data_IF_974384272199
#
_entry.id   IF_974384272199
#
_cell.length_a   1.000
_cell.length_b   1.000
_cell.length_c   1.000
_cell.angle_alpha   90.00
_cell.angle_beta   90.00
_cell.angle_gamma   90.00
#
_symmetry.space_group_name_H-M   'P 1'
#
loop_
_entity.id
_entity.type
_entity.pdbx_description
1 polymer ?
#
# COMPACT_ATOMS: atom_id res chain seq x y z
N UNK A 1 -37.47 13.82 6.02
CA UNK A 1 -36.28 12.82 6.95
C UNK A 1 -37.32 11.58 7.47
N UNK A 2 -37.15 10.59 7.66
CA UNK A 2 -38.02 9.53 8.29
C UNK A 2 -36.96 9.31 8.64
N UNK A 3 -36.51 9.33 9.89
CA UNK A 3 -35.38 8.76 10.68
C UNK A 3 -35.71 6.99 11.34
N UNK A 4 -34.66 6.86 10.62
CA UNK A 4 -34.80 4.91 10.70
C UNK A 4 -34.94 4.77 12.62
N UNK A 5 -36.32 4.26 12.60
CA UNK A 5 -36.64 4.00 13.93
C UNK A 5 -35.45 2.93 14.97
N UNK A 6 -34.91 1.95 14.00
CA UNK A 6 -34.23 1.14 14.41
C UNK A 6 -32.41 1.67 15.20
N UNK A 7 -32.20 2.46 14.54
CA UNK A 7 -30.94 3.18 14.52
C UNK A 7 -30.88 4.25 16.15
N UNK A 8 -32.09 4.68 16.12
CA UNK A 8 -32.49 5.16 17.63
C UNK A 8 -32.43 4.33 18.55
N UNK A 9 -33.15 3.00 18.17
CA UNK A 9 -33.47 1.86 19.53
C UNK A 9 -31.62 1.51 19.67
N UNK A 10 -30.94 1.28 19.30
CA UNK A 10 -29.51 0.62 19.00
C UNK A 10 -28.64 1.80 19.42
N UNK A 11 -29.07 2.67 19.09
CA UNK A 11 -28.40 4.07 20.58
C UNK A 11 -28.86 4.52 21.81
N UNK A 12 -29.70 4.32 21.89
CA UNK A 12 -30.63 3.67 23.39
C UNK A 12 -29.91 2.50 23.96
N UNK A 13 -30.08 1.99 23.78
CA UNK A 13 -29.20 0.53 24.54
C UNK A 13 -27.90 0.30 24.50
N UNK A 14 -27.26 1.33 23.38
CA UNK A 14 -25.50 1.88 24.00
C UNK A 14 -25.14 2.58 24.51
N UNK A 15 -26.22 3.61 24.97
CA UNK A 15 -26.14 4.52 26.04
C UNK A 15 -26.57 3.55 26.92
N UNK A 16 -27.29 2.89 27.19
CA UNK A 16 -27.27 1.85 28.66
C UNK A 16 -26.43 1.25 28.80
N UNK A 17 -25.82 0.41 27.73
CA UNK A 17 -24.65 -0.69 28.51
C UNK A 17 -23.48 -0.31 28.63
N UNK A 18 -23.03 1.45 27.95
CA UNK A 18 -21.79 2.24 28.19
C UNK A 18 -21.63 3.31 29.12
N UNK A 19 -22.81 3.52 30.20
CA UNK A 19 -23.55 4.17 31.29
C UNK A 19 -22.21 4.50 32.19
N UNK A 20 -21.54 3.50 32.18
CA UNK A 20 -20.57 2.69 33.48
C UNK A 20 -19.45 3.23 33.03
N UNK A 21 -18.61 3.43 31.67
CA UNK A 21 -17.72 3.24 30.86
C UNK A 21 -16.83 4.73 31.47
N UNK A 22 -15.44 4.59 31.75
CA UNK A 22 -14.84 5.49 32.24
C UNK A 22 -13.73 5.74 31.80
N UNK A 23 -12.79 4.21 31.68
CA UNK A 23 -11.63 3.87 31.47
C UNK A 23 -10.79 3.79 29.84
N UNK A 24 -10.34 4.49 29.08
CA UNK A 24 -9.53 4.18 27.90
C UNK A 24 -8.84 3.27 27.39
N UNK A 25 -8.36 2.33 28.23
CA UNK A 25 -7.70 1.22 28.63
C UNK A 25 -7.76 0.57 28.49
N UNK A 26 -8.98 0.46 29.37
CA UNK A 26 -10.09 -0.90 29.09
C UNK A 26 -10.91 -1.26 28.67
N UNK A 27 -11.52 -0.22 27.87
CA UNK A 27 -13.24 0.34 27.71
C UNK A 27 -13.22 0.70 25.91
N UNK A 28 -12.00 1.74 25.83
CA UNK A 28 -12.19 2.28 24.32
C UNK A 28 -12.73 1.49 23.38
N UNK A 29 -11.71 0.37 23.11
CA UNK A 29 -12.06 -0.22 22.24
C UNK A 29 -13.16 -1.42 22.26
N UNK A 30 -13.80 -1.82 23.27
CA UNK A 30 -15.27 -1.91 23.03
C UNK A 30 -16.38 -1.02 22.97
N UNK A 31 -16.01 0.20 23.48
CA UNK A 31 -16.85 1.24 23.15
C UNK A 31 -16.93 1.56 21.54
N UNK A 32 -16.43 1.64 20.85
CA UNK A 32 -15.85 2.38 19.41
C UNK A 32 -16.63 0.59 18.61
N UNK A 33 -16.23 -0.19 18.70
CA UNK A 33 -16.61 -1.17 18.42
C UNK A 33 -18.30 -1.22 18.16
N UNK A 34 -18.92 -1.44 19.65
CA UNK A 34 -20.14 -1.00 19.69
C UNK A 34 -21.06 -0.12 19.30
N UNK A 35 -20.34 1.00 19.11
CA UNK A 35 -20.96 2.44 18.64
C UNK A 35 -21.34 1.98 17.12
N UNK A 36 -19.59 1.91 16.73
CA UNK A 36 -19.42 1.22 15.30
C UNK A 36 -20.78 -0.28 14.92
N UNK A 37 -20.56 -1.41 15.40
CA UNK A 37 -21.40 -2.66 14.99
C UNK A 37 -23.03 -2.24 15.36
N UNK A 38 -23.49 -2.21 16.90
CA UNK A 38 -24.68 -2.40 17.53
C UNK A 38 -25.15 -1.08 16.71
N UNK A 39 -24.86 0.45 16.87
CA UNK A 39 -25.87 1.40 16.76
C UNK A 39 -25.98 1.55 15.03
N UNK A 40 -24.74 1.51 14.14
CA UNK A 40 -24.90 1.74 12.81
C UNK A 40 -24.43 0.54 11.61
N UNK A 41 -24.38 -0.67 12.16
CA UNK A 41 -24.08 -1.69 11.44
C UNK A 41 -23.01 -2.01 10.79
N UNK A 42 -22.06 -1.36 11.12
CA UNK A 42 -20.87 -1.03 10.67
C UNK A 42 -19.97 -2.57 11.07
N UNK A 43 -19.25 -3.40 9.92
CA UNK A 43 -18.69 -4.35 10.73
C UNK A 43 -17.30 -3.64 10.58
N UNK A 44 -16.56 -3.60 11.76
CA UNK A 44 -14.88 -3.21 12.31
C UNK A 44 -14.10 -4.54 11.63
N UNK A 45 -14.17 -5.54 11.63
CA UNK A 45 -13.51 -7.13 11.33
C UNK A 45 -13.57 -6.42 9.49
N UNK A 46 -14.33 -5.80 8.66
CA UNK A 46 -14.12 -5.36 7.61
C UNK A 46 -13.73 -3.94 7.20
N UNK A 47 -13.55 -3.43 8.30
CA UNK A 47 -12.78 -2.28 8.80
C UNK A 47 -11.24 -2.43 9.26
N UNK A 48 -11.50 -3.53 9.51
CA UNK A 48 -9.76 -3.65 10.69
C UNK A 48 -8.35 -4.21 9.35
N UNK A 49 -8.53 -3.49 8.70
CA UNK A 49 -7.43 -3.42 7.68
C UNK A 49 -6.51 -2.70 8.53
N UNK A 50 -7.28 -1.50 9.17
CA UNK A 50 -6.17 -0.78 10.13
C UNK A 50 -6.56 -0.50 11.73
N UNK A 51 -5.66 -1.52 12.69
CA UNK A 51 -5.82 -0.74 14.00
C UNK A 51 -4.74 -1.06 14.57
N UNK A 52 -4.27 -0.14 15.31
CA UNK A 52 -2.92 0.41 15.85
C UNK A 52 -1.57 1.12 15.10
N UNK A 53 -2.23 2.35 14.67
CA UNK A 53 -1.08 3.02 13.94
C UNK A 53 0.16 3.58 15.12
N UNK A 54 0.70 2.84 15.34
CA UNK A 54 1.78 3.50 16.67
C UNK A 54 2.89 4.80 15.98
N UNK A 55 2.69 6.05 16.17
CA UNK A 55 3.55 6.91 16.29
C UNK A 55 4.75 7.26 16.93
N UNK A 56 5.60 7.01 16.72
CA UNK A 56 7.06 7.99 17.33
C UNK A 56 6.98 9.20 17.44
N UNK A 57 6.63 10.04 17.84
CA UNK A 57 7.03 11.26 18.35
C UNK A 57 7.95 11.57 19.61
N UNK A 58 9.11 11.27 19.19
CA UNK A 58 10.20 11.60 20.28
C UNK A 58 10.27 10.57 21.80
N UNK A 59 10.46 11.31 22.91
CA UNK A 59 10.28 10.14 23.76
C UNK A 59 9.09 10.05 24.53
N UNK A 60 7.80 9.65 23.70
CA UNK A 60 6.28 9.61 24.24
C UNK A 60 5.61 9.60 22.99
N UNK A 61 5.25 7.97 22.72
CA UNK A 61 4.41 7.70 21.71
C UNK A 61 2.88 8.19 21.95
N UNK A 62 2.54 8.52 20.64
CA UNK A 62 1.16 9.05 20.57
C UNK A 62 0.00 8.04 19.68
N UNK A 63 -1.03 7.85 20.55
CA UNK A 63 -1.82 6.75 19.70
C UNK A 63 -3.05 7.59 19.67
N UNK A 64 -3.73 7.02 18.34
CA UNK A 64 -5.28 7.03 17.81
C UNK A 64 -6.21 5.96 18.17
N UNK A 65 -7.37 6.13 18.94
CA UNK A 65 -8.57 5.13 19.01
C UNK A 65 -9.11 4.33 17.93
N UNK A 66 -9.43 5.02 17.39
CA UNK A 66 -10.16 4.81 15.73
C UNK A 66 -9.88 5.12 14.73
N UNK A 67 -9.67 4.66 13.26
CA UNK A 67 -9.66 5.49 12.24
C UNK A 67 -10.55 4.65 11.01
N UNK A 68 -11.84 5.62 10.29
CA UNK A 68 -12.75 4.65 9.24
C UNK A 68 -12.09 5.54 8.53
N UNK A 69 -11.16 5.38 6.92
CA UNK A 69 -10.52 5.78 6.07
C UNK A 69 -11.72 6.58 5.17
N UNK A 70 -11.06 8.21 4.89
CA UNK A 70 -11.25 9.11 4.44
C UNK A 70 -12.80 9.34 4.92
N UNK A 71 -13.42 9.12 6.05
CA UNK A 71 -14.56 9.19 6.68
C UNK A 71 -14.64 9.98 8.36
N UNK A 72 -14.21 8.99 9.12
CA UNK A 72 -14.23 9.35 10.59
C UNK A 72 -12.99 9.04 11.35
N UNK A 73 -12.40 10.13 11.76
CA UNK A 73 -11.58 9.45 12.91
C UNK A 73 -12.11 9.67 14.51
N UNK A 74 -11.87 8.51 15.26
CA UNK A 74 -12.03 8.62 16.64
C UNK A 74 -10.97 8.91 17.43
N UNK A 75 -11.12 9.35 18.69
CA UNK A 75 -9.65 9.63 19.49
C UNK A 75 -11.04 9.68 20.56
N UNK A 76 -10.04 8.57 22.10
CA UNK A 76 -10.89 8.44 22.93
C UNK A 76 -10.14 9.09 24.14
N UNK A 77 -10.59 9.20 25.18
CA UNK A 77 -9.86 9.84 26.70
C UNK A 77 -10.64 9.18 27.63
N UNK A 78 -10.28 8.72 28.58
CA UNK A 78 -10.59 8.36 29.99
C UNK A 78 -11.95 9.65 30.62
N UNK A 79 -12.67 9.00 31.04
CA UNK A 79 -13.18 10.08 31.73
C UNK A 79 -13.06 11.53 32.23
N UNK A 80 -13.54 12.53 32.15
CA UNK A 80 -13.27 13.91 32.65
C UNK A 80 -11.84 14.14 32.32
N UNK A 81 -11.18 14.00 31.19
CA UNK A 81 -9.76 14.41 30.73
C UNK A 81 -10.27 15.06 29.57
N UNK A 82 -9.38 16.10 29.47
CA UNK A 82 -9.16 17.39 28.80
C UNK A 82 -9.19 16.78 27.28
N UNK A 83 -10.42 17.06 27.12
CA UNK A 83 -10.52 16.67 24.83
C UNK A 83 -9.98 17.98 24.27
N UNK A 84 -9.22 18.98 24.65
CA UNK A 84 -8.16 19.65 24.41
C UNK A 84 -7.03 19.08 23.64
N UNK A 85 -6.39 18.04 24.90
CA UNK A 85 -5.33 16.92 24.43
C UNK A 85 -5.69 16.18 23.45
N UNK A 86 -6.94 15.89 23.03
CA UNK A 86 -7.41 14.78 22.14
C UNK A 86 -7.28 15.55 21.21
N UNK A 87 -7.77 16.51 21.13
CA UNK A 87 -8.26 17.63 19.71
C UNK A 87 -6.45 18.06 18.90
N UNK A 88 -5.70 17.89 19.78
CA UNK A 88 -4.50 18.42 19.34
C UNK A 88 -3.73 17.11 18.68
N UNK A 89 -4.29 15.65 19.36
CA UNK A 89 -3.59 14.76 18.68
C UNK A 89 -3.99 14.52 17.46
N UNK A 90 -5.57 14.56 17.52
CA UNK A 90 -6.34 14.06 16.06
C UNK A 90 -5.69 14.94 14.55
N UNK A 91 -5.79 16.54 15.48
CA UNK A 91 -5.48 17.09 14.40
C UNK A 91 -4.19 17.13 13.71
N UNK A 92 -3.03 16.64 14.76
CA UNK A 92 -1.90 16.40 14.29
C UNK A 92 -1.53 15.27 13.31
N UNK A 93 -2.43 14.30 13.85
CA UNK A 93 -2.65 13.06 13.10
C UNK A 93 -3.75 13.28 11.61
N UNK A 94 -4.47 14.01 11.50
CA UNK A 94 -4.75 14.62 9.99
C UNK A 94 -3.87 15.21 9.67
N UNK A 95 -3.12 16.04 10.21
CA UNK A 95 -2.00 16.90 8.98
C UNK A 95 -1.12 15.93 8.45
N UNK A 96 -1.08 14.71 9.26
CA UNK A 96 -0.06 13.26 8.56
C UNK A 96 -0.48 12.89 7.41
N UNK A 97 -1.91 12.79 6.92
CA UNK A 97 -2.79 12.30 6.32
C UNK A 97 -2.20 12.68 4.95
N UNK A 98 -2.52 11.98 3.88
CA UNK A 98 -2.21 12.63 2.06
C UNK A 98 -3.36 13.15 1.98
N UNK A 99 -3.39 13.42 1.18
CA UNK A 99 -4.85 14.88 0.77
C UNK A 99 -6.35 13.76 0.52
N UNK A 100 -6.25 12.19 -0.26
CA UNK A 100 -7.26 11.00 -0.19
C UNK A 100 -7.46 10.53 1.44
N UNK A 101 -6.61 10.51 2.18
CA UNK A 101 -6.91 9.96 3.30
C UNK A 101 -7.34 11.00 4.50
N UNK A 102 -7.65 12.23 4.37
CA UNK A 102 -7.70 12.87 5.37
C UNK A 102 -9.11 12.43 5.83
N UNK A 103 -9.96 12.21 7.07
CA UNK A 103 -11.01 12.10 7.39
C UNK A 103 -11.77 12.87 7.07
N UNK A 104 -13.36 13.55 6.82
CA UNK A 104 -13.93 14.72 6.67
C UNK A 104 -14.50 14.66 8.18
N UNK A 105 -14.71 13.58 8.90
CA UNK A 105 -15.37 13.66 10.08
C UNK A 105 -14.05 13.64 11.07
N UNK A 106 -14.15 14.49 12.45
CA UNK A 106 -13.09 13.77 13.76
C UNK A 106 -13.88 13.99 14.88
N UNK A 107 -14.38 12.81 15.72
CA UNK A 107 -15.05 12.73 16.86
C UNK A 107 -13.92 12.23 17.89
N UNK A 108 -14.07 13.26 19.14
CA UNK A 108 -13.60 13.19 20.24
C UNK A 108 -14.24 12.48 21.69
N UNK A 109 -13.90 11.54 22.39
CA UNK A 109 -15.29 10.98 23.51
C UNK A 109 -13.90 10.83 24.66
N UNK A 110 -14.51 11.41 25.65
CA UNK A 110 -14.42 10.63 26.89
C UNK A 110 -15.50 9.73 27.79
N UNK A 111 -16.09 9.27 27.28
CA UNK A 111 -17.22 8.46 27.80
C UNK A 111 -18.52 9.31 28.38
N UNK A 112 -18.36 10.67 28.42
CA UNK A 112 -19.45 11.37 29.03
C UNK A 112 -19.63 12.59 27.67
N UNK A 113 -18.85 12.96 27.29
CA UNK A 113 -18.72 14.37 25.99
C UNK A 113 -18.32 13.56 24.85
N UNK A 114 -19.10 13.65 23.46
CA UNK A 114 -18.76 13.59 22.41
C UNK A 114 -18.59 14.62 21.77
N UNK A 115 -17.39 14.96 21.18
CA UNK A 115 -17.61 16.57 20.32
C UNK A 115 -17.34 15.79 18.75
N UNK A 116 -18.30 16.47 18.02
CA UNK A 116 -17.83 16.00 16.12
C UNK A 116 -17.52 16.88 15.26
N UNK A 117 -16.34 17.11 14.46
CA UNK A 117 -16.23 18.26 14.08
C UNK A 117 -16.15 17.64 12.31
N UNK A 118 -16.80 18.42 11.80
CA UNK A 118 -16.99 18.31 9.93
C UNK A 118 -15.45 19.49 9.58
N UNK A 119 -14.27 18.90 8.83
CA UNK A 119 -13.36 19.71 8.62
C UNK A 119 -13.69 20.13 7.18
N UNK A 120 -14.67 19.86 6.45
CA UNK A 120 -14.98 20.22 5.27
C UNK A 120 -15.45 21.94 5.30
N UNK A 121 -16.55 21.60 6.55
CA UNK A 121 -17.25 22.62 6.84
C UNK A 121 -17.00 23.73 7.96
N UNK A 122 -15.60 23.30 8.67
CA UNK A 122 -15.34 23.64 10.05
C UNK A 122 -16.16 24.04 11.15
N UNK A 123 -17.90 23.08 11.04
CA UNK A 123 -18.67 22.82 11.93
C UNK A 123 -18.48 21.57 13.12
N UNK A 124 -18.45 22.72 14.05
CA UNK A 124 -18.41 21.47 15.73
C UNK A 124 -19.94 21.11 16.71
N UNK A 125 -19.85 20.66 16.75
CA UNK A 125 -21.07 20.10 17.87
C UNK A 125 -20.89 19.09 18.87
N UNK A 126 -20.59 19.34 20.44
CA UNK A 126 -20.60 18.97 21.55
C UNK A 126 -21.98 18.40 22.13
N UNK A 127 -21.96 17.11 22.29
CA UNK A 127 -23.43 16.76 23.23
C UNK A 127 -22.95 15.41 24.14
N UNK A 128 -23.45 15.52 25.42
CA UNK A 128 -23.49 14.25 26.21
C UNK A 128 -23.85 12.90 25.60
N UNK A 129 -23.19 11.90 26.06
CA UNK A 129 -22.95 10.92 25.30
C UNK A 129 -24.69 10.13 25.62
N UNK A 130 -25.32 10.18 27.08
CA UNK A 130 -26.82 10.09 27.27
C UNK A 130 -27.59 10.85 26.27
N UNK A 131 -27.47 11.98 25.56
CA UNK A 131 -28.11 12.31 24.57
C UNK A 131 -27.61 12.10 23.00
N UNK A 132 -26.87 10.96 23.01
CA UNK A 132 -26.54 10.57 21.80
C UNK A 132 -28.26 9.78 20.65
N UNK A 133 -29.32 9.63 21.24
CA UNK A 133 -30.12 9.15 20.70
C UNK A 133 -30.92 10.80 20.19
N UNK A 134 -30.92 11.86 20.98
CA UNK A 134 -31.71 12.90 20.33
C UNK A 134 -30.56 13.80 19.27
N UNK A 135 -29.21 13.26 19.29
CA UNK A 135 -28.13 13.74 18.52
C UNK A 135 -27.72 12.67 17.18
N UNK A 136 -28.03 11.41 17.20
CA UNK A 136 -27.99 10.71 15.99
C UNK A 136 -28.06 10.97 14.88
N UNK A 137 -28.68 12.38 14.23
CA UNK A 137 -28.65 12.74 12.70
C UNK A 137 -27.59 13.04 12.30
N UNK A 138 -26.52 13.66 13.49
CA UNK A 138 -25.07 14.06 13.18
C UNK A 138 -24.54 12.77 12.87
N UNK A 139 -24.19 11.60 12.76
CA UNK A 139 -24.21 10.56 12.39
C UNK A 139 -24.57 9.81 11.14
N UNK A 140 -25.28 10.52 10.77
CA UNK A 140 -25.98 10.01 9.19
C UNK A 140 -25.32 9.77 8.13
N UNK A 141 -23.89 10.35 8.12
CA UNK A 141 -22.95 10.06 7.50
C UNK A 141 -22.17 8.20 7.19
N UNK A 142 -22.45 8.00 8.92
CA UNK A 142 -22.00 6.21 9.06
C UNK A 142 -23.69 5.81 8.65
N UNK A 143 -24.56 6.43 8.19
CA UNK A 143 -25.67 5.17 7.72
C UNK A 143 -26.07 4.97 6.16
N UNK A 144 -26.10 3.58 6.28
CA UNK A 144 -26.42 3.27 4.72
C UNK A 144 -25.29 2.96 3.82
N UNK A 145 -23.90 3.56 4.90
CA UNK A 145 -22.51 3.22 4.17
C UNK A 145 -22.32 1.63 4.03
N UNK A 146 -21.75 0.87 2.70
CA UNK A 146 -21.13 -0.10 2.63
C UNK A 146 -19.78 0.22 2.79
N UNK A 147 -19.34 0.37 4.03
CA UNK A 147 -17.82 0.50 4.26
C UNK A 147 -16.91 -0.08 3.66
N UNK A 148 -16.84 0.39 2.12
CA UNK A 148 -15.95 -0.60 1.16
C UNK A 148 -14.95 0.17 1.79
N UNK A 149 -13.55 -0.72 2.12
CA UNK A 149 -12.07 -0.36 1.92
C UNK A 149 -12.16 -0.06 0.52
N UNK A 150 -11.77 1.04 0.22
CA UNK A 150 -11.14 1.50 -1.24
C UNK A 150 -9.60 0.66 -1.35
N UNK A 151 -9.59 0.00 -1.23
CA UNK A 151 -8.78 -0.77 -2.18
C UNK A 151 -9.10 0.00 -3.14
N UNK A 152 -7.73 0.45 -3.77
CA UNK A 152 -8.21 1.15 -5.25
C UNK A 152 -8.81 0.38 -5.99
N UNK A 153 -10.33 0.70 -6.51
CA UNK A 153 -11.45 -0.10 -7.28
C UNK A 153 -10.86 0.83 -8.89
N UNK A 154 -9.76 0.68 -9.09
CA UNK A 154 -9.80 0.92 -10.55
C UNK A 154 -10.05 -0.52 -10.81
N UNK A 155 -10.88 -1.07 -12.31
CA UNK A 155 -11.57 -1.42 -12.94
C UNK A 155 -9.96 -2.42 -13.55
N UNK A 156 -8.99 -1.97 -13.44
CA UNK A 156 -7.50 -2.42 -14.00
C UNK A 156 -6.71 -3.49 -12.62
N UNK A 157 -6.98 -2.74 -11.41
CA UNK A 157 -6.87 -3.82 -10.30
C UNK A 157 -7.42 -4.88 -10.05
N UNK A 158 -9.23 -4.90 -9.92
CA UNK A 158 -9.94 -5.83 -9.91
C UNK A 158 -9.39 -6.47 -11.11
N UNK A 159 -9.60 -6.42 -12.41
CA UNK A 159 -8.48 -7.58 -13.38
C UNK A 159 -7.68 -7.96 -13.05
N UNK A 160 -6.26 -7.22 -12.57
CA UNK A 160 -5.19 -7.35 -12.56
C UNK A 160 -5.33 -8.73 -11.50
N UNK A 161 -5.61 -8.53 -10.03
CA UNK A 161 -5.78 -9.50 -9.13
C UNK A 161 -6.74 -10.90 -9.48
N UNK A 162 -7.42 -10.68 -9.94
CA UNK A 162 -8.40 -11.96 -10.95
C UNK A 162 -7.73 -12.73 -11.64
N UNK A 163 -6.75 -12.23 -12.66
CA UNK A 163 -5.99 -12.50 -13.97
C UNK A 163 -4.70 -13.08 -13.05
N UNK A 164 -4.05 -12.25 -12.15
CA UNK A 164 -2.96 -13.34 -11.25
C UNK A 164 -3.25 -14.69 -10.63
N UNK A 165 -4.44 -14.64 -9.86
CA UNK A 165 -5.03 -15.62 -8.73
C UNK A 165 -5.08 -16.94 -9.92
N UNK A 166 -5.63 -16.36 -11.20
CA UNK A 166 -6.40 -17.61 -12.34
C UNK A 166 -4.94 -18.16 -12.56
N UNK A 167 -4.10 -17.26 -12.67
CA UNK A 167 -3.03 -17.87 -13.25
C UNK A 167 -1.76 -18.63 -12.60
N UNK A 168 -1.87 -18.15 -10.84
CA UNK A 168 -1.45 -19.03 -9.28
C UNK A 168 -2.27 -20.34 -9.67
N UNK A 169 -3.47 -20.35 -9.54
CA UNK A 169 -4.14 -21.56 -9.73
C UNK A 169 -3.75 -23.01 -10.59
N UNK A 170 -3.79 -22.17 -11.99
CA UNK A 170 -3.29 -23.13 -13.02
C UNK A 170 -1.90 -23.53 -13.03
N UNK A 171 -0.63 -22.57 -12.65
CA UNK A 171 0.36 -23.37 -12.20
C UNK A 171 0.51 -24.16 -11.00
N UNK A 172 -0.65 -24.47 -9.84
CA UNK A 172 -0.51 -25.20 -9.16
C UNK A 172 -0.99 -26.45 -9.52
N UNK A 173 -1.88 -26.39 -10.19
CA UNK A 173 -2.63 -27.66 -10.78
C UNK A 173 -1.56 -28.61 -12.19
N UNK A 174 -0.16 -27.65 -12.25
CA UNK A 174 0.13 -28.27 -13.15
C UNK A 174 1.47 -28.91 -12.36
N UNK A 175 1.18 -29.35 -11.15
CA UNK A 175 2.47 -30.29 -10.40
C UNK A 175 3.70 -29.45 -10.18
N UNK A 176 3.69 -28.10 -10.71
CA UNK A 176 4.62 -27.43 -10.33
C UNK A 176 4.99 -27.08 -8.65
N UNK A 177 6.11 -27.28 -8.31
CA UNK A 177 6.48 -27.39 -6.62
C UNK A 177 6.06 -26.34 -6.07
N UNK A 178 5.09 -26.43 -4.86
CA UNK A 178 4.33 -25.15 -3.90
C UNK A 178 5.75 -24.02 -3.94
N UNK A 179 6.93 -24.18 -3.33
CA UNK A 179 7.43 -22.96 -3.20
C UNK A 179 8.09 -22.25 -4.54
N UNK A 180 8.42 -23.00 -5.70
CA UNK A 180 8.73 -22.67 -6.72
C UNK A 180 7.41 -21.66 -7.43
N UNK A 181 6.39 -22.06 -7.24
CA UNK A 181 4.98 -21.39 -7.68
C UNK A 181 5.32 -20.13 -7.24
N UNK A 182 5.22 -19.66 -5.78
CA UNK A 182 5.58 -18.43 -5.23
C UNK A 182 6.53 -17.72 -6.02
N UNK A 183 7.79 -18.08 -5.77
CA UNK A 183 8.98 -17.40 -6.31
C UNK A 183 8.76 -17.55 -7.90
N UNK A 184 8.11 -18.23 -8.66
CA UNK A 184 8.08 -17.50 -10.03
C UNK A 184 6.70 -16.66 -10.18
N UNK A 185 5.94 -16.54 -10.07
CA UNK A 185 4.96 -15.58 -9.43
C UNK A 185 5.38 -13.93 -9.31
N UNK A 186 6.13 -14.37 -8.11
CA UNK A 186 6.85 -12.74 -7.76
C UNK A 186 7.73 -12.35 -8.95
N UNK A 187 8.69 -13.28 -9.45
CA UNK A 187 9.80 -12.98 -10.72
C UNK A 187 8.85 -12.79 -11.93
N UNK A 188 7.74 -13.37 -12.24
CA UNK A 188 6.85 -12.85 -13.20
C UNK A 188 5.95 -11.33 -12.94
N UNK A 189 6.15 -11.08 -11.57
CA UNK A 189 5.47 -9.44 -11.55
C UNK A 189 6.00 -9.08 -11.68
N UNK A 190 7.22 -8.89 -11.16
CA UNK A 190 8.35 -8.11 -10.55
C UNK A 190 8.77 -7.58 -12.39
N UNK A 191 8.98 -8.93 -13.17
CA UNK A 191 9.16 -8.35 -14.71
C UNK A 191 8.16 -7.40 -15.19
N UNK A 192 6.20 -7.67 -15.23
CA UNK A 192 6.17 -6.89 -15.91
C UNK A 192 5.72 -5.34 -15.11
N UNK A 193 6.33 -5.22 -13.87
CA UNK A 193 6.38 -3.76 -13.52
C UNK A 193 7.77 -3.13 -13.72
N UNK A 194 8.77 -4.16 -14.21
CA UNK A 194 9.65 -3.53 -14.53
C UNK A 194 9.62 -2.86 -16.17
N UNK A 195 9.05 -3.70 -17.07
CA UNK A 195 8.65 -3.01 -17.83
C UNK A 195 7.80 -1.85 -17.89
N UNK A 196 7.20 -1.67 -16.92
CA UNK A 196 6.54 -0.47 -16.93
C UNK A 196 7.53 1.02 -16.21
N UNK A 197 8.18 0.09 -15.55
CA UNK A 197 9.18 1.53 -14.49
C UNK A 197 10.07 1.98 -14.88
N UNK A 198 10.12 1.62 -16.57
CA UNK A 198 11.71 1.92 -17.29
C UNK A 198 12.66 1.48 -16.80
N UNK A 199 12.67 0.09 -15.56
CA UNK A 199 13.75 -0.87 -15.64
C UNK A 199 14.46 -1.13 -16.67
N UNK A 200 13.18 -1.82 -17.59
CA UNK A 200 13.21 -2.87 -18.91
C UNK A 200 12.78 -1.63 -19.98
N UNK A 201 12.73 -2.12 -21.32
CA UNK A 201 12.64 -1.17 -22.36
C UNK A 201 10.85 -1.62 -22.23
N UNK A 202 10.38 -0.32 -22.69
CA UNK A 202 8.63 -0.46 -22.70
C UNK A 202 8.39 -1.91 -23.55
N UNK A 203 7.61 -2.81 -22.72
CA UNK A 203 7.29 -3.57 -23.68
C UNK A 203 7.87 -5.04 -23.72
N UNK A 204 8.96 -4.59 -23.29
CA UNK A 204 10.40 -5.55 -23.60
C UNK A 204 10.12 -6.97 -22.79
N UNK A 205 9.86 -7.33 -21.97
CA UNK A 205 9.44 -8.55 -21.53
C UNK A 205 8.45 -9.22 -22.62
N UNK A 206 7.30 -8.37 -22.14
CA UNK A 206 6.30 -8.95 -23.51
C UNK A 206 6.54 -9.32 -24.38
N UNK A 207 7.30 -8.63 -25.39
CA UNK A 207 8.57 -8.94 -26.51
C UNK A 207 8.90 -10.28 -26.58
N UNK A 208 9.43 -10.26 -25.56
CA UNK A 208 10.55 -11.65 -24.95
C UNK A 208 9.98 -12.53 -25.44
N UNK A 209 8.53 -12.88 -24.08
CA UNK A 209 7.68 -13.75 -24.29
C UNK A 209 6.81 -14.52 -25.33
N UNK A 210 6.63 -13.08 -26.32
CA UNK A 210 5.92 -13.20 -27.64
C UNK A 210 6.88 -13.80 -28.83
N UNK A 211 7.99 -13.77 -28.88
CA UNK A 211 8.84 -14.14 -29.76
C UNK A 211 9.32 -15.54 -29.71
N UNK A 212 9.73 -15.52 -28.29
CA UNK A 212 11.07 -16.60 -27.84
C UNK A 212 10.10 -17.76 -27.27
N UNK A 213 8.81 -17.55 -27.10
CA UNK A 213 8.33 -18.72 -26.00
C UNK A 213 7.22 -19.51 -28.04
N UNK A 214 6.80 -20.93 -27.19
CA UNK A 214 5.68 -21.30 -28.63
C UNK A 214 4.54 -21.09 -28.48
N UNK A 215 3.65 -21.32 -29.02
CA UNK A 215 2.39 -20.93 -28.98
C UNK A 215 2.02 -21.68 -28.19
N UNK A 216 2.49 -23.53 -27.51
CA UNK A 216 1.52 -24.56 -27.33
C UNK A 216 1.97 -24.05 -25.55
N UNK A 217 2.57 -23.16 -25.51
CA UNK A 217 3.56 -22.75 -24.17
C UNK A 217 4.20 -23.70 -23.40
N UNK A 218 4.81 -24.62 -24.39
CA UNK A 218 5.49 -25.80 -24.31
C UNK A 218 6.70 -25.56 -22.94
N UNK A 219 7.54 -24.45 -23.24
CA UNK A 219 9.02 -23.91 -23.36
C UNK A 219 8.68 -22.65 -22.12
N UNK A 220 7.38 -21.99 -21.99
CA UNK A 220 7.91 -21.23 -20.83
C UNK A 220 8.39 -21.53 -19.76
N UNK A 221 8.48 -22.05 -19.34
CA UNK A 221 9.45 -21.83 -18.11
C UNK A 221 10.80 -21.94 -18.52
N UNK A 222 11.97 -23.14 -19.21
CA UNK A 222 12.29 -22.40 -19.48
C UNK A 222 13.20 -21.31 -19.96
N UNK A 223 12.01 -20.70 -21.03
CA UNK A 223 12.74 -19.09 -21.24
C UNK A 223 12.53 -18.14 -20.69
N UNK A 224 11.61 -18.05 -19.15
CA UNK A 224 11.82 -17.67 -17.97
C UNK A 224 12.96 -17.88 -17.44
N UNK A 225 13.05 -19.13 -17.36
CA UNK A 225 14.81 -19.39 -16.73
C UNK A 225 15.79 -18.78 -17.16
N UNK A 226 15.69 -19.39 -18.57
CA UNK A 226 16.75 -18.14 -19.29
C UNK A 226 17.12 -16.78 -19.06
N UNK A 227 16.16 -15.95 -19.09
CA UNK A 227 15.97 -14.63 -18.50
C UNK A 227 16.10 -14.25 -17.21
N UNK A 228 15.58 -14.84 -16.50
CA UNK A 228 16.12 -15.05 -14.59
C UNK A 228 18.07 -15.16 -14.58
N UNK A 229 18.44 -15.58 -15.47
CA UNK A 229 19.86 -16.17 -15.20
C UNK A 229 20.44 -14.79 -15.69
N UNK A 230 19.81 -14.10 -16.97
CA UNK A 230 20.52 -13.17 -17.22
C UNK A 230 19.92 -11.65 -16.44
N UNK A 231 18.91 -11.71 -15.60
CA UNK A 231 18.42 -10.79 -14.89
C UNK A 231 19.56 -10.64 -13.57
N UNK A 232 20.02 -11.84 -13.05
CA UNK A 232 21.17 -12.32 -12.06
C UNK A 232 22.33 -12.09 -12.49
N UNK A 233 22.78 -11.75 -13.54
CA UNK A 233 24.34 -12.06 -14.24
C UNK A 233 24.80 -10.87 -14.71
N UNK A 234 25.37 -10.20 -14.11
CA UNK A 234 26.45 -8.57 -14.83
C UNK A 234 26.27 -8.91 -15.94
N UNK A 235 26.32 -7.51 -16.69
CA UNK A 235 26.57 -7.10 -18.26
C UNK A 235 27.70 -7.95 -18.86
N UNK A 236 28.87 -7.55 -18.36
CA UNK A 236 30.23 -7.68 -18.14
C UNK A 236 30.57 -9.57 -18.59
N UNK A 237 29.69 -10.28 -17.78
CA UNK A 237 30.29 -11.40 -17.58
C UNK A 237 28.88 -12.58 -17.88
N UNK A 238 27.81 -12.03 -19.40
CA UNK A 238 26.89 -11.99 -20.00
C UNK A 238 27.46 -13.14 -20.97
N UNK A 239 27.31 -14.49 -21.46
CA UNK A 239 27.60 -15.26 -22.63
C UNK A 239 25.95 -15.24 -23.60
N UNK A 240 24.80 -14.60 -22.78
CA UNK A 240 23.51 -15.07 -23.74
C UNK A 240 23.61 -13.51 -24.78
N UNK A 241 23.12 -13.84 -25.99
CA UNK A 241 22.86 -12.61 -27.03
C UNK A 241 21.61 -12.53 -27.42
N UNK A 242 21.26 -11.54 -28.40
CA UNK A 242 20.17 -11.12 -29.04
C UNK A 242 19.01 -10.28 -27.98
N UNK A 243 17.91 -10.45 -27.97
CA UNK A 243 16.81 -9.91 -27.30
C UNK A 243 16.62 -10.32 -25.53
N UNK A 244 17.79 -11.56 -25.27
CA UNK A 244 18.38 -11.37 -23.92
C UNK A 244 19.30 -10.19 -23.39
N UNK A 245 20.29 -9.83 -24.01
CA UNK A 245 21.52 -8.70 -23.66
C UNK A 245 20.90 -7.91 -23.30
N UNK A 246 19.96 -7.15 -23.72
CA UNK A 246 19.61 -6.19 -23.54
C UNK A 246 18.56 -6.12 -22.57
N UNK A 247 18.08 -6.79 -21.22
CA UNK A 247 17.71 -7.03 -20.25
C UNK A 247 18.64 -6.40 -18.96
N UNK A 248 18.22 -5.71 -18.34
CA UNK A 248 19.42 -4.91 -17.46
C UNK A 248 19.70 -6.01 -16.22
N UNK A 249 20.88 -5.62 -15.92
CA UNK A 249 21.09 -6.72 -14.53
C UNK A 249 20.47 -6.20 -13.32
N UNK A 250 19.70 -7.26 -12.59
CA UNK A 250 18.80 -7.34 -11.43
C UNK A 250 19.62 -8.01 -10.30
N UNK A 251 20.13 -7.03 -9.45
CA UNK A 251 20.86 -8.10 -8.35
C UNK A 251 19.56 -8.13 -7.20
N UNK A 252 20.36 -8.55 -5.72
CA UNK A 252 19.21 -8.74 -5.02
C UNK A 252 18.47 -9.99 -4.69
N UNK A 253 19.14 -11.01 -4.60
CA UNK A 253 18.88 -12.57 -4.18
C UNK A 253 17.16 -12.52 -4.84
N UNK A 254 16.30 -11.72 -5.21
CA UNK A 254 15.05 -12.41 -6.07
C UNK A 254 15.73 -13.30 -7.03
N UNK A 255 16.59 -13.49 -8.21
CA UNK A 255 17.25 -13.88 -9.15
C UNK A 255 18.30 -15.01 -8.68
N UNK A 256 18.84 -15.09 -7.18
CA UNK A 256 19.79 -15.98 -7.35
C UNK A 256 19.32 -17.76 -6.97
N UNK A 257 18.43 -17.75 -6.76
CA UNK A 257 17.99 -19.38 -7.19
C UNK A 257 17.22 -19.91 -8.64
N UNK A 258 18.08 -20.69 -8.83
CA UNK A 258 17.22 -21.30 -9.76
C UNK A 258 16.07 -21.84 -9.91
N UNK A 259 15.32 -21.49 -10.76
CA UNK A 259 13.50 -22.34 -10.87
C UNK A 259 13.67 -23.66 -11.41
N UNK A 260 12.95 -24.63 -10.80
CA UNK A 260 12.92 -25.70 -11.52
C UNK A 260 12.60 -26.19 -13.13
N UNK A 261 13.33 -26.41 -14.12
CA UNK A 261 13.20 -25.98 -15.40
C UNK A 261 12.75 -27.10 -15.90
N UNK A 262 12.46 -27.13 -17.33
CA UNK A 262 11.59 -28.94 -18.11
C UNK A 262 10.44 -29.10 -18.07
N UNK A 263 9.74 -28.10 -16.88
CA UNK A 263 8.33 -28.59 -17.05
C UNK A 263 7.19 -27.66 -17.88
N UNK A 264 6.25 -28.29 -18.81
CA UNK A 264 5.96 -27.90 -20.08
C UNK A 264 4.39 -27.50 -19.23
N UNK A 265 4.50 -26.00 -19.22
CA UNK A 265 2.88 -25.26 -19.56
C UNK A 265 1.74 -25.73 -20.75
N UNK A 266 0.99 -24.87 -20.58
CA UNK A 266 -0.02 -24.87 -22.34
C UNK A 266 -0.09 -23.84 -22.52
N UNK A 267 -0.69 -23.51 -23.45
CA UNK A 267 -0.89 -22.45 -24.37
C UNK A 267 -2.32 -21.51 -23.56
N UNK A 268 -2.59 -22.01 -22.72
CA UNK A 268 -3.85 -21.11 -21.82
C UNK A 268 -3.06 -20.21 -20.91
N UNK A 269 -1.92 -20.65 -20.20
CA UNK A 269 -1.21 -20.04 -19.30
C UNK A 269 -0.25 -19.26 -19.99
N UNK A 270 0.08 -19.29 -21.31
CA UNK A 270 0.93 -18.52 -22.01
C UNK A 270 -0.58 -17.30 -22.33
N UNK A 271 -0.98 -17.49 -22.32
CA UNK A 271 -2.25 -16.54 -23.67
C UNK A 271 -2.18 -15.02 -22.08
N UNK A 272 -2.00 -15.99 -20.42
CA UNK A 272 -2.65 -15.26 -19.54
C UNK A 272 -1.22 -14.47 -19.08
N UNK A 273 -0.03 -14.94 -19.81
CA UNK A 273 1.11 -14.07 -19.33
C UNK A 273 1.41 -13.07 -19.96
N UNK A 274 0.36 -13.08 -21.30
CA UNK A 274 0.54 -12.45 -22.54
C UNK A 274 -0.66 -10.86 -22.32
N UNK A 275 -1.55 -11.39 -21.91
CA UNK A 275 -2.95 -10.83 -21.24
C UNK A 275 -2.48 -10.03 -20.49
N UNK A 276 -2.09 -10.44 -19.05
CA UNK A 276 -1.48 -9.38 -17.84
C UNK A 276 -0.42 -8.75 -18.23
N UNK A 277 0.55 -8.77 -18.87
CA UNK A 277 1.52 -7.96 -19.44
C UNK A 277 0.85 -6.87 -20.23
N UNK A 278 -0.05 -7.03 -20.84
CA UNK A 278 -0.41 -5.79 -21.40
C UNK A 278 -1.46 -4.83 -20.23
N UNK A 279 -1.33 -4.95 -19.41
CA UNK A 279 -2.34 -4.08 -18.18
C UNK A 279 -1.63 -2.93 -18.33
N UNK A 280 -2.48 -1.92 -18.39
CA UNK A 280 -1.59 -0.69 -17.29
C UNK A 280 -0.74 -1.20 -16.17
N UNK A 281 0.03 -1.58 -15.70
CA UNK A 281 0.69 -1.27 -14.49
C UNK A 281 1.07 -0.22 -14.13
N UNK A 282 0.85 0.98 -14.78
CA UNK A 282 1.04 2.14 -13.82
C UNK A 282 -0.27 2.55 -12.29
N UNK A 283 -1.87 2.11 -13.28
CA UNK A 283 -2.41 1.86 -11.87
C UNK A 283 -2.67 1.08 -11.63
N UNK A 284 -1.61 -0.30 -11.45
CA UNK A 284 -1.82 -1.38 -10.55
C UNK A 284 -1.25 -1.03 -9.77
N UNK A 285 -2.25 -1.10 -8.51
CA UNK A 285 -1.08 -0.60 -6.62
C UNK A 285 -0.76 -2.01 -6.39
N UNK A 286 0.77 -2.17 -6.04
CA UNK A 286 1.30 -3.10 -4.79
C UNK A 286 0.34 -4.05 -4.36
N UNK A 287 -0.59 -3.30 -3.47
CA UNK A 287 -1.52 -4.10 -2.41
C UNK A 287 -2.12 -5.18 -3.09
N UNK A 288 -2.48 -5.21 -4.15
CA UNK A 288 -2.96 -6.60 -5.07
C UNK A 288 -2.13 -7.51 -4.38
N UNK A 289 -1.10 -7.81 -4.52
CA UNK A 289 0.20 -8.58 -4.48
C UNK A 289 0.46 -8.81 -3.13
N UNK A 290 0.22 -8.48 -1.99
CA UNK A 290 0.35 -8.10 -1.02
C UNK A 290 -0.84 -9.08 -0.77
N UNK A 291 -2.17 -8.96 -0.88
CA UNK A 291 -3.45 -9.98 -0.90
C UNK A 291 -3.80 -11.12 -1.63
N UNK A 292 -2.93 -11.24 -2.81
CA UNK A 292 -2.56 -12.23 -3.58
C UNK A 292 -1.71 -13.29 -2.76
N UNK A 293 -0.91 -13.21 -2.65
CA UNK A 293 0.59 -13.90 -1.82
C UNK A 293 0.21 -14.28 -0.40
N UNK A 294 -0.54 -13.18 0.21
CA UNK A 294 -1.06 -13.50 1.77
C UNK A 294 -1.73 -14.76 1.52
N UNK A 295 -2.85 -14.42 0.49
CA UNK A 295 -4.22 -15.69 0.23
C UNK A 295 -3.92 -17.21 -0.37
N UNK A 296 -2.46 -17.03 -1.16
CA UNK A 296 -1.91 -18.26 -1.47
C UNK A 296 -1.00 -19.21 -0.75
N UNK A 297 -0.71 -18.75 0.79
CA UNK A 297 0.24 -19.19 1.67
C UNK A 297 -0.40 -19.74 2.62
N UNK A 298 0.04 -20.99 3.09
CA UNK A 298 -0.57 -21.61 4.23
C UNK A 298 -0.82 -21.02 5.55
N UNK A 299 -1.50 -20.65 6.15
CA UNK A 299 -1.78 -20.32 7.20
C UNK A 299 -0.90 -20.84 8.28
N UNK A 300 -0.11 -21.23 8.63
CA UNK A 300 0.54 -21.58 9.42
C UNK A 300 1.57 -21.37 9.42
N UNK A 301 2.52 -21.40 8.06
CA UNK A 301 3.53 -20.83 7.75
C UNK A 301 3.29 -19.38 7.81
N UNK A 302 2.56 -18.65 7.15
CA UNK A 302 2.00 -17.33 7.67
C UNK A 302 2.72 -16.55 8.62
N UNK A 303 2.12 -17.51 9.46
CA UNK A 303 2.38 -17.37 11.01
C UNK A 303 4.18 -16.93 11.47
N UNK A 304 4.52 -18.53 11.07
CA UNK A 304 5.85 -18.40 11.73
C UNK A 304 6.83 -17.78 10.74
N UNK A 305 6.75 -16.97 9.62
CA UNK A 305 7.48 -16.01 8.82
C UNK A 305 7.40 -14.72 9.18
N UNK A 306 6.29 -14.92 10.17
CA UNK A 306 5.69 -13.31 9.86
C UNK A 306 5.41 -11.95 8.59
N UNK A 307 5.01 -13.00 7.44
CA UNK A 307 4.39 -12.69 6.13
C UNK A 307 3.24 -12.00 6.00
N UNK A 308 3.50 -10.46 6.85
CA UNK A 308 2.33 -9.63 6.98
C UNK A 308 3.07 -8.70 5.80
N UNK A 309 2.15 -8.10 4.54
CA UNK A 309 2.17 -7.55 4.04
C UNK A 309 2.84 -6.11 4.50
N UNK A 310 2.76 -5.01 4.32
CA UNK A 310 3.21 -3.71 4.97
C UNK A 310 2.41 -2.87 3.66
N UNK A 311 1.60 -2.15 3.98
CA UNK A 311 0.82 -1.34 3.28
C UNK A 311 1.24 -0.24 2.08
N UNK A 312 1.32 0.17 1.10
CA UNK A 312 2.17 1.26 0.35
C UNK A 312 1.82 2.80 1.35
N UNK A 313 0.48 2.74 1.91
CA UNK A 313 0.58 4.13 2.43
C UNK A 313 1.06 3.65 4.27
N UNK A 314 1.55 2.36 4.85
CA UNK A 314 2.23 2.45 5.54
C UNK A 314 4.00 2.49 5.39
N UNK A 315 4.17 2.24 4.17
CA UNK A 315 5.69 2.69 3.28
C UNK A 315 5.83 4.02 3.16
N UNK A 316 5.02 4.32 2.42
CA UNK A 316 5.14 5.88 1.85
C UNK A 316 5.26 6.59 3.01
N UNK A 317 4.37 6.97 4.54
CA UNK A 317 4.54 6.90 6.02
C UNK A 317 6.18 7.02 6.22
N UNK A 318 6.48 5.91 5.97
CA UNK A 318 7.77 5.69 6.79
C UNK A 318 9.18 6.66 5.53
N UNK A 319 8.66 6.34 4.63
CA UNK A 319 9.61 6.50 3.88
C UNK A 319 9.27 8.42 3.56
N UNK A 320 8.15 8.88 3.52
CA UNK A 320 7.86 10.58 4.03
C UNK A 320 8.74 11.13 5.12
N UNK A 321 8.45 10.55 6.09
CA UNK A 321 9.23 11.19 7.32
C UNK A 321 10.74 10.51 7.48
N UNK A 322 11.44 9.62 6.60
CA UNK A 322 12.76 9.36 7.06
C UNK A 322 13.43 9.92 5.82
N UNK A 323 13.01 10.51 5.01
CA UNK A 323 13.78 11.17 4.35
C UNK A 323 12.96 11.56 2.88
N UNK A 324 11.75 11.41 2.27
CA UNK A 324 11.21 12.17 1.04
C UNK A 324 10.70 13.84 1.82
N UNK A 325 10.25 14.07 2.72
CA UNK A 325 9.87 15.27 3.30
C UNK A 325 11.11 16.14 3.17
N UNK A 326 12.07 15.73 3.86
CA UNK A 326 13.01 16.71 3.72
C UNK A 326 13.72 16.81 2.50
N UNK A 327 13.90 16.14 1.40
CA UNK A 327 14.48 16.12 -0.28
C UNK A 327 13.70 16.65 -0.92
N UNK A 328 11.81 16.76 -0.43
CA UNK A 328 11.03 17.95 -1.32
C UNK A 328 11.01 19.18 -0.71
N UNK A 329 11.27 19.57 0.82
CA UNK A 329 11.58 20.87 1.25
C UNK A 329 12.93 21.59 0.77
N UNK A 330 13.72 20.47 0.78
CA UNK A 330 15.34 21.31 -0.26
C UNK A 330 15.01 21.34 -1.35
N UNK A 331 14.19 20.72 -2.32
CA UNK A 331 13.90 21.07 -3.65
C UNK A 331 13.12 22.19 -4.08
N UNK A 332 12.05 22.24 -2.77
CA UNK A 332 11.01 23.33 -3.00
C UNK A 332 11.98 25.03 -2.65
N UNK A 333 12.92 24.72 -1.63
CA UNK A 333 13.70 25.61 -1.45
C UNK A 333 14.76 26.18 -2.90
N UNK A 334 14.94 25.46 -3.31
CA UNK A 334 15.95 25.48 -4.60
C UNK A 334 15.02 25.82 -5.44
N UNK A 335 14.25 25.51 -5.96
CA UNK A 335 12.98 26.25 -6.62
C UNK A 335 12.62 27.36 -6.63
N UNK A 336 12.76 27.95 -5.67
CA UNK A 336 12.32 29.54 -4.85
C UNK A 336 13.57 30.37 -5.33
N UNK A 337 14.73 29.93 -5.42
CA UNK A 337 16.11 30.33 -5.72
C UNK A 337 16.18 31.65 -7.07
N UNK A 338 16.53 32.40 -6.94
CA UNK A 338 16.57 34.05 -7.76
C UNK A 338 17.90 33.34 -8.54
N UNK A 339 18.95 33.21 -8.16
CA UNK A 339 20.43 33.29 -8.70
C UNK A 339 20.40 31.89 -8.25
N UNK A 340 21.64 30.99 -8.98
CA UNK A 340 22.24 30.10 -8.38
C UNK A 340 21.39 28.83 -8.59
N UNK A 341 20.10 28.98 -9.03
CA UNK A 341 19.53 27.87 -9.10
C UNK A 341 20.17 26.42 -9.64
N UNK A 342 20.40 26.48 -10.97
CA UNK A 342 21.42 25.77 -11.73
C UNK A 342 22.07 24.55 -10.90
N UNK A 343 22.93 25.36 -10.33
CA UNK A 343 24.27 24.91 -9.69
C UNK A 343 23.79 24.10 -8.33
N UNK A 344 22.77 24.91 -7.62
CA UNK A 344 22.14 24.14 -6.42
C UNK A 344 21.30 23.01 -7.03
N UNK A 345 20.40 22.93 -7.99
CA UNK A 345 19.31 21.72 -9.22
C UNK A 345 20.68 20.77 -8.63
N UNK A 346 21.89 20.70 -9.54
CA UNK A 346 23.13 19.57 -9.62
C UNK A 346 24.08 19.43 -8.70
N UNK A 347 24.05 19.86 -7.93
CA UNK A 347 24.89 19.17 -6.00
C UNK A 347 23.33 18.55 -5.58
N UNK A 348 21.91 18.84 -5.73
CA UNK A 348 20.88 17.82 -5.29
C UNK A 348 20.67 16.82 -5.89
N UNK A 349 20.63 16.78 -7.09
CA UNK A 349 20.96 15.85 -8.28
C UNK A 349 22.04 14.72 -7.41
N UNK A 350 22.98 15.37 -7.60
CA UNK A 350 24.15 14.57 -7.03
C UNK A 350 24.23 14.30 -5.46
N UNK A 351 23.82 14.15 -4.74
CA UNK A 351 22.70 14.46 -3.47
C UNK A 351 22.44 12.75 -3.64
N UNK A 352 21.05 12.92 -4.37
CA UNK A 352 19.99 11.77 -4.58
C UNK A 352 20.30 10.51 -5.17
N UNK A 353 21.36 10.78 -6.19
CA UNK A 353 22.20 9.52 -6.90
C UNK A 353 23.12 8.97 -5.80
N UNK A 354 23.42 9.24 -4.56
CA UNK A 354 24.40 8.78 -3.54
C UNK A 354 23.70 8.42 -2.87
N UNK A 355 22.33 8.23 -2.46
CA UNK A 355 21.70 8.24 -1.61
C UNK A 355 21.27 6.46 -1.05
N UNK A 356 21.71 5.49 -0.25
CA UNK A 356 21.62 4.07 -0.32
C UNK A 356 20.60 4.05 0.75
N UNK A 357 19.96 2.93 0.28
CA UNK A 357 18.26 2.98 1.35
C UNK A 357 18.65 1.22 1.23
N UNK A 358 18.65 0.54 2.63
CA UNK A 358 18.55 -0.43 2.96
C UNK A 358 17.54 -1.02 3.74
N UNK A 359 16.51 -2.78 3.20
CA UNK A 359 15.71 -3.31 3.88
C UNK A 359 16.44 -4.63 4.50
N UNK A 360 16.42 -4.80 5.71
CA UNK A 360 17.18 -6.25 5.67
C UNK A 360 15.68 -7.18 5.48
N UNK A 361 14.75 -7.36 5.96
CA UNK A 361 13.96 -8.03 5.61
C UNK A 361 12.54 -7.51 4.95
N UNK A 362 13.41 -7.46 3.61
CA UNK A 362 12.76 -6.77 2.32
C UNK A 362 11.31 -7.96 1.87
N UNK A 363 11.71 -9.12 1.82
CA UNK A 363 10.36 -10.07 1.70
C UNK A 363 9.78 -9.47 0.17
N UNK A 364 8.94 -9.85 -0.17
CA UNK A 364 7.92 -9.41 -1.06
C UNK A 364 7.83 -8.07 -1.41
N UNK A 365 8.28 -7.45 -0.48
CA UNK A 365 8.32 -5.84 -0.44
C UNK A 365 9.30 -5.28 -1.58
N UNK A 366 10.30 -5.91 -2.13
CA UNK A 366 11.28 -6.10 -3.52
C UNK A 366 10.44 -5.18 -4.77
N UNK A 367 9.21 -5.29 -4.65
CA UNK A 367 8.08 -4.85 -5.72
C UNK A 367 8.44 -3.10 -5.35
N UNK A 368 7.84 -3.21 -4.04
CA UNK A 368 7.43 -1.93 -3.33
C UNK A 368 8.35 -1.14 -3.38
N UNK A 369 9.71 -1.66 -3.26
CA UNK A 369 11.56 -0.97 -3.05
C UNK A 369 11.05 -0.62 -4.61
N UNK A 370 11.05 -1.38 -5.46
CA UNK A 370 11.55 -1.11 -7.04
C UNK A 370 10.59 0.03 -7.18
N UNK A 371 9.53 -0.09 -6.53
CA UNK A 371 7.79 1.14 -7.45
C UNK A 371 8.68 2.34 -6.22
N UNK A 372 9.13 2.45 -4.89
CA UNK A 372 9.20 3.79 -4.72
C UNK A 372 10.75 4.15 -5.11
N UNK A 373 11.54 3.41 -5.40
CA UNK A 373 12.35 3.98 -6.40
C UNK A 373 11.87 4.52 -7.49
N UNK A 374 11.51 3.63 -8.50
CA UNK A 374 11.02 4.53 -9.90
C UNK A 374 10.33 5.81 -9.48
N UNK A 375 9.56 5.87 -8.02
CA UNK A 375 8.56 7.21 -8.25
C UNK A 375 9.56 8.31 -7.65
N UNK A 376 10.52 7.68 -6.67
CA UNK A 376 11.61 8.61 -6.69
C UNK A 376 12.59 9.43 -8.21
N UNK A 377 12.72 8.24 -8.48
CA UNK A 377 13.05 8.73 -9.89
C UNK A 377 12.56 9.71 -10.91
N UNK A 378 11.20 9.09 -11.00
CA UNK A 378 9.96 9.56 -11.66
C UNK A 378 10.08 10.79 -11.43
N UNK A 379 10.30 11.13 -9.85
CA UNK A 379 9.56 12.61 -9.58
C UNK A 379 10.61 13.67 -9.65
N UNK A 380 11.56 12.88 -9.74
CA UNK A 380 12.99 14.07 -9.75
C UNK A 380 13.07 14.25 -11.24
N UNK A 381 12.85 13.68 -12.28
CA UNK A 381 12.90 13.59 -13.88
C UNK A 381 12.41 14.46 -14.18
N UNK A 382 10.81 14.29 -13.49
CA UNK A 382 9.24 15.47 -13.86
C UNK A 382 10.49 16.82 -13.66
N UNK A 383 10.82 16.85 -12.66
CA UNK A 383 11.61 17.99 -11.71
C UNK A 383 12.78 18.79 -12.60
N UNK A 384 13.31 17.95 -13.66
CA UNK A 384 14.31 17.84 -14.33
C UNK A 384 13.93 18.75 -15.69
N UNK A 385 13.12 19.65 -16.31
CA UNK A 385 12.88 20.19 -17.78
C UNK A 385 13.88 20.08 -18.42
N UNK A 386 15.66 20.54 -18.34
CA UNK A 386 16.72 21.25 -18.53
C UNK A 386 17.66 20.02 -18.88
N UNK A 387 17.69 18.87 -18.47
CA UNK A 387 19.20 18.11 -18.97
C UNK A 387 18.31 16.79 -19.34
N UNK A 388 19.38 16.61 -20.39
CA UNK A 388 19.59 15.77 -21.11
C UNK A 388 20.95 14.73 -20.43
N UNK A 389 19.96 13.56 -19.40
CA UNK A 389 21.30 13.06 -18.72
C UNK A 389 20.76 11.63 -18.87
N UNK A 390 21.93 11.04 -18.88
CA UNK A 390 22.38 9.64 -19.15
C UNK A 390 21.16 8.41 -18.10
N UNK A 391 20.71 7.21 -19.00
CA UNK A 391 20.52 6.40 -17.88
C UNK A 391 21.01 5.66 -16.48
N UNK A 392 20.55 5.90 -15.28
CA UNK A 392 21.01 5.39 -14.22
C UNK A 392 21.53 3.65 -14.55
N UNK A 393 22.92 3.74 -14.14
CA UNK A 393 23.36 1.91 -14.46
C UNK A 393 23.38 1.05 -13.42
N UNK A 394 22.38 1.01 -12.05
CA UNK A 394 22.02 0.00 -11.37
C UNK A 394 20.75 0.50 -10.46
N UNK A 395 19.82 -0.89 -10.48
CA UNK A 395 18.85 -1.04 -9.51
C UNK A 395 19.06 -1.95 -8.61
N UNK A 396 18.86 -1.98 -7.40
CA UNK A 396 18.92 -2.94 -6.52
C UNK A 396 17.59 -3.48 -5.91
N UNK A 397 17.09 -5.24 -6.51
CA UNK A 397 16.01 -5.24 -6.11
C UNK A 397 16.63 -6.06 -4.99
N UNK A 398 16.55 -5.91 -3.35
CA UNK A 398 16.87 -5.99 -1.87
C UNK A 398 15.51 -7.13 -1.64
#
# INVERSE_FOLDING_TARGET
MVVDDTTINDAYKFVEDHQNDSDERQQAQSWIKDFLEKVFHINPRKVNAGFEWRVKAGKHQQYVDHLLNGILLIEMKSKGKSLDKAKSQAYNYVMKLGENDVPRYVMLCDFEIIKISDLDTGSEITFPVKELTSHIGVFDFLKGKEIRITTPQSPVNVKAANLLETLHIMLREKNYPRNATELLMTRIVFCMFADYTGIFEEGQYRSYILKHTKEDGSDIVDKLGSLFIVLNTPENERYQQGDLEDFRYINGGLFDVQIPTGIRLNKEIRNMLLEISQLDWSQISPIIFGSMFEGAMDVKRRRDLGAHFTSEVNIMKVLDSLFLDDLNTEFQNICNLKIGKLNKLNEFHKKISNLTFLDPACGFRVIIMTQANSQVNTRVLELLPKFKIKKMNRWCAV
#
